data_IF_359623909270
#
_entry.id   IF_359623909270
#
_cell.length_a   1.000
_cell.length_b   1.000
_cell.length_c   1.000
_cell.angle_alpha   90.00
_cell.angle_beta   90.00
_cell.angle_gamma   90.00
#
_symmetry.space_group_name_H-M   'P 1'
#
loop_
_entity.id
_entity.type
_entity.pdbx_description
1 polymer ?
#
# COMPACT_ATOMS: atom_id res chain seq x y z
N UNK A 1 14.43 -13.60 3.56
CA UNK A 1 14.13 -12.76 3.07
C UNK A 1 13.16 -12.88 1.62
N UNK A 2 13.00 -11.38 1.59
CA UNK A 2 11.23 -12.20 0.47
C UNK A 2 11.61 -12.19 -1.00
N UNK A 3 10.81 -13.68 -1.44
CA UNK A 3 11.15 -13.88 -2.88
C UNK A 3 10.02 -13.29 -3.98
N UNK A 4 8.76 -13.49 -3.42
CA UNK A 4 7.66 -13.60 -4.29
C UNK A 4 6.11 -12.43 -3.68
N UNK A 5 6.28 -11.84 -4.43
CA UNK A 5 4.62 -11.07 -4.09
C UNK A 5 3.80 -11.65 -4.89
N UNK A 6 2.46 -11.43 -4.71
CA UNK A 6 1.08 -12.54 -5.17
C UNK A 6 0.39 -10.97 -4.60
N UNK A 7 0.11 -10.16 -6.02
CA UNK A 7 -1.14 -9.45 -6.03
C UNK A 7 -2.77 -9.65 -6.17
N UNK A 8 -3.36 -9.90 -5.56
CA UNK A 8 -4.97 -10.10 -6.21
C UNK A 8 -5.23 -9.18 -7.14
N UNK A 9 -5.96 -9.72 -8.06
CA UNK A 9 -6.89 -8.81 -9.28
C UNK A 9 -7.50 -7.46 -8.76
N UNK A 10 -8.19 -7.86 -7.81
CA UNK A 10 -9.01 -6.57 -7.02
C UNK A 10 -8.31 -5.52 -6.44
N UNK A 11 -7.30 -6.43 -5.48
CA UNK A 11 -6.12 -5.00 -5.06
C UNK A 11 -5.55 -4.20 -6.30
N UNK A 12 -5.06 -4.94 -7.49
CA UNK A 12 -4.87 -4.30 -8.61
C UNK A 12 -5.68 -3.44 -9.27
N UNK A 13 -6.86 -3.87 -9.35
CA UNK A 13 -7.75 -2.52 -9.69
C UNK A 13 -8.02 -1.61 -9.17
N UNK A 14 -8.13 -1.55 -7.57
CA UNK A 14 -7.99 -0.41 -6.50
C UNK A 14 -6.94 0.40 -6.74
N UNK A 15 -5.82 -0.20 -6.55
CA UNK A 15 -4.47 0.24 -6.91
C UNK A 15 -4.61 1.23 -8.06
N UNK A 16 -5.37 1.13 -9.36
CA UNK A 16 -5.01 1.22 -10.74
C UNK A 16 -6.03 2.40 -10.92
N UNK A 17 -7.41 2.38 -10.08
CA UNK A 17 -8.34 3.34 -10.26
C UNK A 17 -7.66 4.19 -9.30
N UNK A 18 -7.37 4.31 -8.36
CA UNK A 18 -6.66 5.25 -7.32
C UNK A 18 -5.55 6.06 -8.44
N UNK A 19 -4.18 5.50 -8.81
CA UNK A 19 -3.43 6.15 -9.35
C UNK A 19 -4.21 7.22 -10.57
N UNK A 20 -5.11 6.52 -10.92
CA UNK A 20 -6.04 7.53 -12.18
C UNK A 20 -6.82 8.65 -11.92
N UNK A 21 -6.99 8.49 -10.12
CA UNK A 21 -8.11 9.36 -9.75
C UNK A 21 -7.68 10.88 -10.20
N UNK A 22 -6.30 11.58 -10.21
CA UNK A 22 -5.52 12.12 -10.32
C UNK A 22 -4.62 12.57 -11.39
N UNK A 23 -3.89 13.15 -11.96
CA UNK A 23 -2.88 13.33 -12.46
C UNK A 23 -2.02 14.99 -11.84
N UNK A 24 -3.05 15.33 -10.84
CA UNK A 24 -2.07 16.97 -10.08
C UNK A 24 -1.39 16.41 -9.33
N UNK A 25 -1.18 15.67 -8.65
CA UNK A 25 -0.48 14.67 -7.15
C UNK A 25 -0.29 13.59 -7.25
N UNK A 26 0.94 13.13 -6.60
CA UNK A 26 1.04 11.64 -6.35
C UNK A 26 0.37 10.98 -5.34
N UNK A 27 -0.69 9.72 -5.13
CA UNK A 27 -1.28 8.92 -4.83
C UNK A 27 -0.60 8.17 -3.86
N UNK A 28 -1.40 7.47 -2.68
CA UNK A 28 -0.94 7.03 -1.60
C UNK A 28 -1.69 5.76 -1.16
N UNK A 29 -1.54 4.32 -0.93
CA UNK A 29 -1.65 3.31 0.07
C UNK A 29 -1.33 2.38 0.33
N UNK A 30 -1.94 1.95 1.86
CA UNK A 30 -1.22 0.74 2.42
C UNK A 30 -1.78 -0.85 1.52
N UNK A 31 -1.18 -1.59 1.80
CA UNK A 31 -1.38 -2.86 1.38
C UNK A 31 -1.55 -3.91 2.67
N UNK A 32 -2.53 -4.56 2.83
CA UNK A 32 -2.99 -5.79 3.24
C UNK A 32 -2.92 -6.75 2.80
N UNK A 33 -2.14 -8.22 3.83
CA UNK A 33 -2.07 -9.29 3.03
C UNK A 33 -1.49 -10.20 4.25
N UNK A 34 -1.05 -11.22 3.63
CA UNK A 34 -0.62 -12.52 4.67
C UNK A 34 0.68 -12.82 4.62
N UNK A 35 1.65 -13.28 5.59
CA UNK A 35 3.07 -13.56 4.84
C UNK A 35 2.90 -14.91 5.12
N UNK A 36 3.43 -15.32 3.91
CA UNK A 36 3.50 -17.31 3.97
C UNK A 36 5.19 -17.63 4.28
N UNK A 37 5.77 -18.74 3.96
CA UNK A 37 6.56 -19.56 3.55
C UNK A 37 8.26 -18.65 4.52
N UNK A 38 7.66 -18.46 5.78
CA UNK A 38 8.84 -17.85 7.19
C UNK A 38 9.02 -16.48 6.52
N UNK A 39 8.45 -15.84 5.35
CA UNK A 39 8.82 -14.42 5.29
C UNK A 39 8.85 -14.59 3.38
N UNK A 40 9.07 -15.68 2.82
CA UNK A 40 9.26 -16.03 1.72
C UNK A 40 8.36 -15.02 0.37
N UNK A 41 7.13 -15.52 0.91
CA UNK A 41 5.72 -14.69 -0.16
C UNK A 41 5.10 -14.55 0.37
N UNK A 42 4.32 -13.28 -0.01
CA UNK A 42 3.27 -12.27 0.34
C UNK A 42 2.27 -12.50 -0.33
N UNK A 43 1.08 -12.36 0.08
CA UNK A 43 0.16 -12.53 -0.93
C UNK A 43 -1.02 -11.49 -0.40
N UNK A 44 -1.07 -10.24 -1.14
CA UNK A 44 -1.95 -8.76 -1.10
C UNK A 44 -3.41 -8.96 -1.77
N UNK A 45 -4.35 -9.22 -0.50
CA UNK A 45 -5.58 -9.16 -0.91
C UNK A 45 -6.78 -8.15 -0.67
N UNK A 46 -5.98 -7.10 0.11
CA UNK A 46 -6.89 -5.88 0.51
C UNK A 46 -5.92 -4.44 0.63
N UNK A 47 -6.36 -3.58 0.57
CA UNK A 47 -5.75 -2.02 0.25
C UNK A 47 -6.41 -1.28 0.98
N UNK A 48 -5.87 -0.10 1.52
CA UNK A 48 -6.40 1.27 2.42
C UNK A 48 -5.69 2.23 1.37
N UNK A 49 -6.70 2.77 1.17
CA UNK A 49 -6.66 3.99 0.41
C UNK A 49 -6.33 5.70 1.27
N UNK A 50 -4.87 5.89 1.45
CA UNK A 50 -4.55 7.15 2.25
C UNK A 50 -4.65 8.37 1.54
N UNK A 51 -5.30 9.41 2.43
CA UNK A 51 -5.22 10.53 1.85
C UNK A 51 -4.00 11.53 2.34
N UNK A 52 -3.71 11.72 1.24
CA UNK A 52 -1.57 12.77 1.75
C UNK A 52 -2.36 13.90 2.53
N UNK A 53 -2.15 14.33 3.23
CA UNK A 53 -1.39 15.00 4.20
C UNK A 53 -0.47 16.29 4.16
N UNK A 54 0.97 16.08 3.80
CA UNK A 54 1.52 17.01 2.93
C UNK A 54 1.74 17.22 1.35
N UNK A 55 1.51 18.01 0.78
CA UNK A 55 0.88 18.72 -0.55
C UNK A 55 2.72 18.70 -1.36
N UNK A 56 4.17 18.46 -1.12
CA UNK A 56 4.96 18.83 -0.84
C UNK A 56 5.39 17.88 -2.15
N UNK A 57 5.78 18.23 -3.64
CA UNK A 57 6.60 17.20 -4.67
C UNK A 57 7.34 16.44 -4.01
N UNK A 58 7.39 15.51 -4.92
CA UNK A 58 8.78 14.09 -4.51
C UNK A 58 8.75 13.71 -2.96
N UNK A 59 7.65 14.04 -2.17
CA UNK A 59 7.82 13.42 -0.16
C UNK A 59 6.11 12.33 0.32
N UNK A 60 6.21 11.18 -0.32
CA UNK A 60 5.28 11.08 0.37
C UNK A 60 5.48 10.15 1.76
N UNK A 61 4.91 10.80 2.17
CA UNK A 61 4.98 10.40 4.35
C UNK A 61 3.49 9.82 4.36
N UNK A 62 3.53 8.30 5.15
CA UNK A 62 2.81 8.12 5.77
C UNK A 62 3.08 8.11 7.72
N UNK A 63 1.80 8.69 7.87
CA UNK A 63 1.81 9.52 9.44
C UNK A 63 1.71 8.31 10.65
N UNK A 64 2.08 8.18 11.93
CA UNK A 64 1.97 7.42 12.71
C UNK A 64 0.30 7.00 12.47
N UNK A 65 -0.19 7.89 13.06
CA UNK A 65 -1.68 7.79 12.95
C UNK A 65 -2.40 6.82 11.59
N UNK A 66 -1.55 7.44 10.71
CA UNK A 66 -2.38 6.06 9.14
C UNK A 66 -2.23 5.14 9.49
N UNK A 67 -0.81 4.66 9.80
CA UNK A 67 -0.28 3.40 10.35
C UNK A 67 -1.01 2.60 10.83
N UNK A 68 -1.46 3.15 12.10
CA UNK A 68 -2.33 2.57 13.05
C UNK A 68 -3.92 2.39 12.98
N UNK A 69 -4.56 3.35 11.69
CA UNK A 69 -5.70 3.11 11.47
C UNK A 69 -6.03 1.64 10.64
N UNK A 70 -4.30 1.74 9.36
CA UNK A 70 -4.69 0.68 8.55
C UNK A 70 -4.29 -0.84 9.62
N UNK A 71 -3.52 -0.71 10.60
CA UNK A 71 -3.54 -1.70 11.28
C UNK A 71 -4.57 -2.19 12.20
N UNK A 72 -5.88 -1.60 12.69
CA UNK A 72 -6.86 -1.84 13.05
C UNK A 72 -7.85 -2.18 11.74
N UNK A 73 -7.78 -1.47 11.02
CA UNK A 73 -8.21 -2.12 10.07
C UNK A 73 -7.81 -3.27 8.98
N UNK A 74 -6.40 -4.14 9.54
CA UNK A 74 -6.22 -5.30 9.09
C UNK A 74 -6.72 -6.11 10.06
N UNK A 75 -6.60 -6.14 11.33
CA UNK A 75 -7.07 -6.82 12.87
C UNK A 75 -8.60 -7.18 12.21
N UNK A 76 -9.29 -6.11 11.87
CA UNK A 76 -10.68 -6.62 11.81
C UNK A 76 -10.85 -7.10 10.72
N UNK A 77 -10.45 -7.05 9.30
CA UNK A 77 -10.43 -7.63 8.39
C UNK A 77 -9.93 -9.10 8.71
N UNK A 78 -8.61 -9.32 9.41
CA UNK A 78 -8.08 -10.53 9.86
C UNK A 78 -9.60 -11.49 10.56
N UNK A 79 -10.13 -10.66 11.59
CA UNK A 79 -11.18 -11.17 12.43
C UNK A 79 -12.25 -11.95 11.50
N UNK A 80 -12.80 -10.86 10.32
CA UNK A 80 -13.70 -11.34 9.65
C UNK A 80 -13.75 -12.49 8.93
N UNK A 81 -12.48 -12.61 8.08
CA UNK A 81 -12.26 -13.67 6.79
C UNK A 81 -11.47 -15.17 7.51
N UNK A 82 -11.19 -14.48 9.13
CA UNK A 82 -10.02 -15.82 9.67
C UNK A 82 -9.00 -16.29 9.53
N UNK A 83 -8.17 -14.86 8.77
CA UNK A 83 -6.93 -15.10 8.41
C UNK A 83 -5.91 -14.38 9.22
N UNK A 84 -4.56 -14.44 9.08
CA UNK A 84 -3.99 -13.82 9.39
C UNK A 84 -3.17 -12.40 8.70
N UNK A 85 -4.35 -11.50 8.91
CA UNK A 85 -4.01 -10.74 7.68
C UNK A 85 -3.18 -9.38 8.55
N UNK A 86 -2.21 -8.48 7.86
CA UNK A 86 -1.59 -7.30 8.49
C UNK A 86 -1.20 -6.93 7.18
N UNK A 87 -1.02 -5.23 7.75
CA UNK A 87 0.00 -4.42 6.83
C UNK A 87 1.79 -4.72 6.73
N UNK A 88 1.36 -5.36 5.16
CA UNK A 88 2.83 -5.89 4.25
C UNK A 88 3.19 -5.03 3.30
N UNK A 89 2.80 -3.95 3.27
CA UNK A 89 3.72 -3.12 2.23
C UNK A 89 2.58 -1.69 2.04
N UNK A 90 3.58 -0.65 0.89
CA UNK A 90 2.54 0.37 0.72
C UNK A 90 2.65 0.17 -1.27
N UNK A 91 1.75 1.64 -1.73
CA UNK A 91 2.32 1.92 -2.86
C UNK A 91 2.15 3.45 -2.96
N UNK A 92 2.41 4.22 -4.11
CA UNK A 92 2.08 5.55 -4.84
C UNK A 92 2.15 5.28 -6.27
N UNK A 93 1.45 6.35 -6.59
CA UNK A 93 1.25 6.77 -7.93
C UNK A 93 2.66 7.90 -8.45
N UNK A 94 3.24 7.81 -9.63
CA UNK A 94 3.93 8.67 -10.57
C UNK A 94 3.51 9.07 -11.42
N UNK A 95 2.36 10.26 -11.76
CA UNK A 95 1.91 10.97 -12.69
C UNK A 95 3.13 11.16 -13.27
N UNK A 96 2.96 11.51 -15.33
CA UNK A 96 4.53 12.04 -15.89
C UNK A 96 5.82 12.08 -15.12
N UNK A 97 5.80 11.36 -14.28
CA UNK A 97 7.26 10.47 -14.42
C UNK A 97 7.75 8.84 -14.36
N UNK A 98 8.82 8.58 -14.47
CA UNK A 98 9.15 7.21 -15.12
C UNK A 98 8.59 6.22 -13.77
N UNK A 99 8.39 5.22 -13.91
CA UNK A 99 8.29 4.02 -12.54
C UNK A 99 9.26 3.78 -11.37
N UNK A 100 10.35 4.49 -11.73
CA UNK A 100 11.83 3.96 -11.01
C UNK A 100 11.84 4.66 -9.85
N UNK A 101 11.89 4.19 -8.26
CA UNK A 101 12.10 5.27 -7.31
C UNK A 101 13.15 5.95 -7.71
N UNK A 102 12.64 7.19 -6.79
CA UNK A 102 13.50 8.27 -6.72
C UNK A 102 14.34 8.14 -5.56
N UNK A 103 15.34 8.99 -5.57
CA UNK A 103 16.42 9.00 -4.28
C UNK A 103 15.56 10.11 -3.55
N UNK A 104 15.19 9.83 -2.36
CA UNK A 104 14.61 10.26 -1.33
C UNK A 104 15.44 10.93 -0.52
N UNK A 105 15.99 11.41 -0.68
CA UNK A 105 17.76 12.38 0.20
C UNK A 105 16.74 12.65 1.73
N UNK A 106 17.70 12.37 2.83
CA UNK A 106 17.32 12.39 4.16
C UNK A 106 17.08 13.80 4.68
#
# INVERSE_FOLDING_TARGET
MLNKVLLSTDVALVCVQHALSTEKEEIMGLLIGEVHNNGRLVSIESSVILRRLDKKPDRVEISEEQLVQATLRAEELAAEVGRPLRVVGWYHSHPHITVWPSHVGE
#
